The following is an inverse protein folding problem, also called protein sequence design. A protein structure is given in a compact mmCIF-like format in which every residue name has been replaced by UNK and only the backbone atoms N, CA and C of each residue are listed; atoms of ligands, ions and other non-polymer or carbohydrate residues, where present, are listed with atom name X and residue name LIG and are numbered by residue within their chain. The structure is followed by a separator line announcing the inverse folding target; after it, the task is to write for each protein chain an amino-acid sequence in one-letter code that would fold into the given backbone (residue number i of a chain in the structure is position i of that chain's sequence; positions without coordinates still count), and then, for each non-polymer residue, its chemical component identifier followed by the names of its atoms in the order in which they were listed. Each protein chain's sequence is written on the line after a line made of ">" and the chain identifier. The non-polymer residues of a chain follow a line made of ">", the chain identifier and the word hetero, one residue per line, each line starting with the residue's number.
data_IF_364746921199
#
_entry.id   IF_364746921199
#
_cell.length_a   1.000
_cell.length_b   1.000
_cell.length_c   1.000
_cell.angle_alpha   90.00
_cell.angle_beta   90.00
_cell.angle_gamma   90.00
#
_symmetry.space_group_name_H-M   'P 1'
#
loop_
_entity.id
_entity.type
_entity.pdbx_description
1 polymer ?
#
# COMPACT_ATOMS: atom_id res chain seq x y z
N UNK A 1 -0.97 5.50 17.56
CA UNK A 1 -0.38 6.23 16.79
C UNK A 1 -0.47 7.53 16.52
N UNK A 2 -0.07 8.88 16.85
CA UNK A 2 -0.08 10.16 16.48
C UNK A 2 0.55 10.14 15.06
N UNK A 3 -0.67 10.88 14.59
CA UNK A 3 -0.58 11.10 12.86
C UNK A 3 0.67 12.27 12.69
N UNK A 4 1.92 11.73 11.81
CA UNK A 4 2.58 13.04 11.78
C UNK A 4 2.47 14.24 10.81
N UNK A 5 0.88 14.48 10.64
CA UNK A 5 1.16 15.50 9.90
C UNK A 5 0.34 16.83 10.40
N UNK A 6 -0.43 15.61 11.43
CA UNK A 6 -2.05 16.59 12.33
C UNK A 6 -1.79 16.70 13.60
N UNK A 7 -1.29 15.52 14.18
CA UNK A 7 -1.06 14.98 15.60
C UNK A 7 -2.03 14.99 16.24
N UNK A 8 -3.06 14.00 15.85
CA UNK A 8 -4.17 13.50 16.32
C UNK A 8 -3.83 12.41 16.32
N UNK A 9 -4.31 11.26 17.18
CA UNK A 9 -4.53 9.64 17.28
C UNK A 9 -5.45 9.38 15.73
N UNK A 10 -4.47 8.49 15.42
CA UNK A 10 -4.72 6.98 14.26
C UNK A 10 -5.67 6.14 14.67
N UNK A 11 -6.19 5.72 13.61
CA UNK A 11 -7.05 4.39 14.04
C UNK A 11 -6.19 3.32 12.65
N UNK A 12 -5.97 2.55 13.83
CA UNK A 12 -5.54 1.01 12.91
C UNK A 12 -6.51 0.04 12.34
N UNK A 13 -6.15 -0.22 11.10
CA UNK A 13 -7.20 -0.83 10.43
C UNK A 13 -6.19 -1.54 8.91
N UNK A 14 -6.91 -2.21 8.65
CA UNK A 14 -6.76 -2.93 7.29
C UNK A 14 -6.92 -2.89 5.72
N UNK A 15 -6.29 -2.36 4.47
CA UNK A 15 -6.41 -2.22 3.34
C UNK A 15 -6.78 -3.65 3.18
N UNK A 16 -7.95 -4.07 1.84
CA UNK A 16 -7.97 -5.37 1.45
C UNK A 16 -8.42 -5.49 -0.29
N UNK A 17 -7.98 -5.94 -0.97
CA UNK A 17 -8.67 -6.04 -2.41
C UNK A 17 -8.37 -7.45 -2.55
N UNK A 18 -8.41 -7.80 -4.47
CA UNK A 18 -8.28 -9.08 -5.22
C UNK A 18 -6.49 -9.09 -4.53
N UNK A 19 -6.64 -10.72 -4.41
CA UNK A 19 -5.15 -11.02 -4.66
C UNK A 19 -4.77 -11.50 -5.78
N UNK A 20 -5.66 -11.74 -6.99
CA UNK A 20 -4.77 -11.91 -8.06
C UNK A 20 -3.80 -10.62 -9.10
N UNK A 21 -4.28 -9.47 -8.99
CA UNK A 21 -2.73 -8.59 -8.97
C UNK A 21 -2.04 -8.12 -7.68
N UNK A 22 -0.86 -7.96 -7.90
CA UNK A 22 0.19 -7.38 -6.93
C UNK A 22 0.12 -5.72 -6.84
N UNK A 23 -0.70 -5.81 -5.77
CA UNK A 23 -0.18 -3.91 -5.48
C UNK A 23 1.22 -3.55 -5.34
N UNK A 24 0.92 -2.94 -5.99
CA UNK A 24 2.16 -1.48 -6.63
C UNK A 24 2.80 0.17 -6.68
N UNK A 25 3.59 0.38 -6.64
CA UNK A 25 3.98 1.77 -5.96
C UNK A 25 4.72 2.41 -7.10
N UNK A 26 4.43 3.06 -8.08
CA UNK A 26 4.85 4.12 -9.02
C UNK A 26 5.63 5.55 -8.46
N UNK A 27 6.77 5.62 -8.39
CA UNK A 27 6.75 7.65 -8.43
C UNK A 27 6.22 8.32 -9.36
N UNK A 28 5.68 9.26 -9.31
CA UNK A 28 5.19 10.33 -10.49
C UNK A 28 3.85 9.43 -11.49
N UNK A 29 3.45 10.18 -12.41
CA UNK A 29 3.02 9.58 -13.27
C UNK A 29 3.15 8.52 -14.55
N UNK A 30 4.20 7.83 -14.16
CA UNK A 30 4.56 6.96 -15.10
C UNK A 30 3.65 5.56 -15.37
N UNK A 31 2.62 5.60 -16.01
CA UNK A 31 1.95 3.92 -16.60
C UNK A 31 2.51 2.89 -16.36
N UNK A 32 2.68 2.13 -15.86
CA UNK A 32 2.90 0.58 -15.85
C UNK A 32 3.35 -0.04 -17.33
N UNK A 33 4.48 0.16 -17.77
CA UNK A 33 4.61 -0.96 -18.97
C UNK A 33 4.44 -2.10 -18.91
N UNK A 34 3.67 -3.21 -19.94
CA UNK A 34 3.75 -4.52 -20.25
C UNK A 34 5.13 -5.21 -19.12
N UNK A 35 5.91 -4.75 -19.64
CA UNK A 35 8.05 -5.33 -18.80
C UNK A 35 7.68 -4.96 -17.74
N UNK A 36 7.24 -3.72 -17.42
CA UNK A 36 7.30 -3.81 -16.04
C UNK A 36 6.30 -4.61 -14.84
N UNK A 37 5.43 -5.34 -15.62
CA UNK A 37 4.09 -6.37 -14.75
C UNK A 37 4.49 -7.66 -14.99
N UNK A 38 5.93 -7.99 -15.83
CA UNK A 38 6.30 -9.33 -15.82
C UNK A 38 7.55 -9.31 -14.79
N UNK A 39 8.43 -8.34 -14.79
CA UNK A 39 9.45 -8.61 -14.00
C UNK A 39 9.32 -8.15 -12.24
N UNK A 40 7.82 -7.84 -11.94
CA UNK A 40 7.61 -7.80 -10.40
C UNK A 40 8.25 -6.43 -9.62
N UNK A 41 8.64 -5.65 -10.84
CA UNK A 41 9.57 -3.87 -10.55
C UNK A 41 8.08 -3.46 -9.43
N UNK A 42 8.45 -2.57 -8.58
CA UNK A 42 7.63 -1.65 -7.69
C UNK A 42 6.37 -2.51 -6.48
N UNK A 43 6.65 -3.24 -6.33
CA UNK A 43 5.92 -4.72 -5.44
C UNK A 43 5.70 -3.67 -3.63
N UNK A 44 5.00 -3.72 -3.69
CA UNK A 44 4.45 -3.28 -2.23
C UNK A 44 4.54 -4.39 -1.35
N UNK A 45 5.90 -4.86 -0.33
CA UNK A 45 5.93 -5.62 0.53
C UNK A 45 5.32 -5.81 1.56
N UNK A 46 4.62 -4.56 2.03
CA UNK A 46 3.49 -5.01 2.98
C UNK A 46 2.19 -5.38 2.38
N UNK A 47 1.60 -6.08 1.57
CA UNK A 47 0.86 -6.55 1.05
C UNK A 47 1.30 -8.14 1.31
N UNK A 48 -0.16 -8.63 1.58
CA UNK A 48 0.11 -10.33 2.53
C UNK A 48 -0.80 -10.60 1.62
N UNK A 49 -0.24 -11.56 0.56
CA UNK A 49 -0.88 -11.73 -0.26
C UNK A 49 -1.63 -13.76 -0.21
N UNK A 50 -2.90 -13.52 0.09
CA UNK A 50 -3.40 -15.04 -0.47
C UNK A 50 -3.91 -15.32 -1.53
N UNK A 51 -4.83 -17.11 -1.77
CA UNK A 51 -5.46 -17.01 -2.95
C UNK A 51 -6.38 -16.44 -3.81
N UNK A 52 -7.42 -15.25 -2.70
CA UNK A 52 -8.44 -14.62 -3.37
C UNK A 52 -8.22 -13.10 -3.14
N UNK A 53 -7.03 -12.95 -1.61
CA UNK A 53 -6.84 -11.65 -1.77
C UNK A 53 -6.05 -10.92 -0.80
N UNK A 54 -5.76 -9.86 -0.72
CA UNK A 54 -4.36 -9.22 -0.20
C UNK A 54 -4.46 -8.28 0.98
N UNK A 55 -4.14 -8.32 1.98
CA UNK A 55 -4.45 -7.41 3.04
C UNK A 55 -3.05 -6.72 3.31
N UNK A 56 -2.86 -5.41 3.50
CA UNK A 56 -1.87 -4.18 4.21
C UNK A 56 -2.43 -4.01 5.15
N UNK A 57 -1.73 -4.25 6.61
CA UNK A 57 -1.87 -3.22 7.81
C UNK A 57 -1.50 -1.60 7.59
N UNK A 58 -2.60 -0.71 7.74
CA UNK A 58 -2.55 0.83 7.34
C UNK A 58 -3.47 1.49 8.76
N UNK A 59 -2.55 2.79 8.80
CA UNK A 59 -2.99 3.60 9.89
C UNK A 59 -3.30 5.24 9.42
N UNK A 60 -5.01 4.62 9.68
CA UNK A 60 -5.84 5.98 9.32
C UNK A 60 -6.29 7.10 9.91
N UNK A 61 -5.98 8.24 9.74
CA UNK A 61 -5.92 9.75 10.76
C UNK A 61 -7.52 10.03 9.77
N UNK A 62 -8.28 10.10 11.04
CA UNK A 62 -9.97 10.92 10.49
C UNK A 62 -9.44 12.20 10.39
N UNK A 63 -8.09 12.93 11.05
CA UNK A 63 -8.27 14.52 11.10
C UNK A 63 -7.77 14.92 9.59
N UNK A 64 -6.85 14.08 9.13
CA UNK A 64 -6.13 15.18 7.60
C UNK A 64 -6.74 13.72 6.88
N UNK A 65 -7.46 12.74 7.14
CA UNK A 65 -8.23 12.03 6.03
C UNK A 65 -6.75 11.16 5.04
N UNK A 66 -5.66 11.08 5.99
CA UNK A 66 -4.45 10.55 4.97
C UNK A 66 -4.18 8.89 5.94
N UNK A 67 -4.00 8.35 4.86
CA UNK A 67 -3.09 6.82 5.23
C UNK A 67 -1.90 6.56 5.20
N UNK A 68 -1.30 5.98 6.33
CA UNK A 68 0.24 5.62 6.37
C UNK A 68 0.30 4.20 6.50
N UNK A 69 1.48 3.69 5.84
CA UNK A 69 1.55 2.15 5.96
C UNK A 69 3.09 2.09 5.76
N UNK A 70 4.13 1.21 6.77
CA UNK A 70 4.92 0.65 6.72
C UNK A 70 5.52 -0.26 5.24
N UNK A 71 6.49 0.17 4.50
CA UNK A 71 6.45 -0.75 3.49
C UNK A 71 7.59 -0.38 2.60
N UNK A 72 8.15 -1.61 1.91
CA UNK A 72 9.30 -1.53 1.03
C UNK A 72 8.89 -1.85 -0.45
N UNK A 73 9.45 -1.43 -1.49
CA UNK A 73 9.65 -1.47 -2.98
C UNK A 73 10.74 -2.42 -3.18
N UNK A 74 9.83 -3.89 -3.50
CA UNK A 74 10.87 -4.39 -4.28
C UNK A 74 11.22 -4.45 -5.85
N UNK A 75 12.70 -3.96 -6.22
CA UNK A 75 12.93 -3.74 -7.21
C UNK A 75 13.33 -5.31 -7.86
#
# INVERSE_FOLDING_TARGET
>A
MDCPFCGKEMQHGILSGDGRSAVTFKPGEIKTGWFDRLIGIDKLTAAKYTLTAFTIDADYCPGCKKMIFDTDIKG
#
